data_IF_146102292958
#
_entry.id   IF_146102292958
#
_cell.length_a   1.000
_cell.length_b   1.000
_cell.length_c   1.000
_cell.angle_alpha   90.00
_cell.angle_beta   90.00
_cell.angle_gamma   90.00
#
_symmetry.space_group_name_H-M   'P 1'
#
loop_
_entity.id
_entity.type
_entity.pdbx_description
1 polymer ?
#
# COMPACT_ATOMS: atom_id res chain seq x y z
N UNK A 1 -9.14 -26.16 1.94
CA UNK A 1 -9.89 -25.57 2.42
C UNK A 1 -9.81 -24.46 1.30
N UNK A 2 -10.51 -24.15 0.17
CA UNK A 2 -10.20 -23.25 -1.23
C UNK A 2 -10.13 -21.95 -0.59
N UNK A 3 -11.23 -21.90 0.16
CA UNK A 3 -11.53 -20.33 0.61
C UNK A 3 -10.49 -19.93 1.39
N UNK A 4 -10.10 -20.59 2.55
CA UNK A 4 -8.84 -20.12 3.08
C UNK A 4 -7.27 -20.08 2.47
N UNK A 5 -7.08 -20.68 1.60
CA UNK A 5 -6.07 -20.38 0.54
C UNK A 5 -6.10 -19.56 -0.57
N UNK A 6 -7.12 -19.20 -0.66
CA UNK A 6 -7.77 -18.09 -1.63
C UNK A 6 -7.29 -16.60 -0.60
N UNK A 7 -7.78 -16.56 0.72
CA UNK A 7 -7.79 -15.56 1.50
C UNK A 7 -6.43 -15.62 1.99
N UNK A 8 -5.48 -16.52 2.03
CA UNK A 8 -4.43 -16.39 2.46
C UNK A 8 -3.37 -15.99 1.41
N UNK A 9 -3.69 -15.78 -0.01
CA UNK A 9 -3.23 -15.72 -1.40
C UNK A 9 -2.92 -14.48 -1.23
N UNK A 10 -4.71 -13.38 -0.70
CA UNK A 10 -4.93 -12.50 -1.04
C UNK A 10 -4.08 -11.46 -0.07
N UNK A 11 -3.90 -12.16 1.26
CA UNK A 11 -3.09 -11.46 2.32
C UNK A 11 -1.67 -11.06 1.85
N UNK A 12 -1.13 -12.67 1.60
CA UNK A 12 0.21 -12.10 0.72
C UNK A 12 0.64 -11.31 -0.22
N UNK A 13 -0.31 -10.78 -1.32
CA UNK A 13 -0.62 -10.42 -2.04
C UNK A 13 -0.60 -8.82 -1.80
N UNK A 14 -1.47 -8.76 -0.94
CA UNK A 14 -1.71 -7.30 -0.01
C UNK A 14 -0.50 -6.79 0.59
N UNK A 15 0.27 -7.40 1.20
CA UNK A 15 1.61 -7.64 1.73
C UNK A 15 2.78 -7.08 0.99
N UNK A 16 2.67 -7.56 -0.10
CA UNK A 16 3.78 -7.71 -1.14
C UNK A 16 3.46 -6.11 -1.98
N UNK A 17 1.91 -5.78 -2.28
CA UNK A 17 2.06 -4.41 -2.67
C UNK A 17 2.39 -3.28 -1.53
N UNK A 18 1.89 -3.75 -0.26
CA UNK A 18 2.62 -2.54 0.65
C UNK A 18 3.79 -2.45 0.81
N UNK A 19 4.70 -3.42 0.66
CA UNK A 19 6.23 -3.70 0.45
C UNK A 19 6.41 -3.02 -0.44
N UNK A 20 5.76 -2.84 -1.62
CA UNK A 20 6.69 -2.29 -2.84
C UNK A 20 5.84 -0.86 -3.06
N UNK A 21 5.10 -0.63 -2.41
CA UNK A 21 4.69 1.02 -2.08
C UNK A 21 5.78 1.88 -1.17
N UNK A 22 5.83 1.11 -0.36
CA UNK A 22 6.73 1.83 0.81
C UNK A 22 8.48 1.94 0.33
N UNK A 23 8.75 1.03 -0.59
CA UNK A 23 10.11 0.58 -1.28
C UNK A 23 9.76 2.27 -2.18
N UNK A 24 8.88 2.50 -3.13
CA UNK A 24 8.46 3.59 -4.02
C UNK A 24 8.59 4.81 -3.58
N UNK A 25 8.27 4.90 -2.39
CA UNK A 25 8.04 5.93 -1.55
C UNK A 25 9.73 6.47 -1.14
N UNK A 26 10.19 5.49 -0.48
CA UNK A 26 11.75 5.65 -0.19
C UNK A 26 12.98 6.26 -1.43
N UNK A 27 12.12 5.48 -2.23
CA UNK A 27 13.07 5.87 -3.26
C UNK A 27 12.71 7.38 -4.19
N UNK A 28 11.05 7.56 -4.02
CA UNK A 28 10.67 8.97 -4.46
C UNK A 28 11.77 10.20 -3.56
N UNK A 29 11.80 9.97 -2.20
CA UNK A 29 11.98 10.91 -1.01
C UNK A 29 13.33 11.01 -1.39
N UNK A 30 14.23 9.72 -1.83
CA UNK A 30 15.83 9.79 -2.09
C UNK A 30 16.31 10.87 -3.12
N UNK A 31 15.39 10.81 -4.41
CA UNK A 31 15.44 11.13 -5.52
C UNK A 31 15.23 12.70 -5.45
N UNK A 32 13.87 12.90 -4.49
CA UNK A 32 13.93 14.38 -4.26
C UNK A 32 14.40 14.66 -3.45
N UNK A 33 15.67 14.51 -2.53
CA UNK A 33 16.53 14.59 -2.21
C UNK A 33 17.66 15.33 -2.83
N UNK A 34 18.16 14.49 -3.94
CA UNK A 34 19.11 14.37 -5.08
C UNK A 34 18.69 15.72 -5.63
N UNK A 35 17.65 16.45 -5.92
CA UNK A 35 17.11 17.20 -6.82
C UNK A 35 17.29 18.73 -6.15
N UNK A 36 16.79 18.33 -4.49
CA UNK A 36 16.74 19.30 -3.74
C UNK A 36 18.26 19.81 -3.64
N UNK A 37 19.53 19.06 -3.69
CA UNK A 37 20.83 19.45 -3.90
C UNK A 37 21.04 20.34 -5.10
N UNK A 38 20.58 19.79 -6.00
CA UNK A 38 20.52 20.18 -7.63
C UNK A 38 19.61 21.73 -7.44
N UNK A 39 18.80 22.16 -6.85
CA UNK A 39 18.21 23.26 -6.64
C UNK A 39 18.63 24.39 -6.23
N UNK A 40 20.09 24.59 -5.70
CA UNK A 40 20.80 25.86 -5.89
C UNK A 40 21.47 26.34 -7.34
N UNK A 41 21.14 25.47 -7.95
CA UNK A 41 22.02 25.68 -9.64
C UNK A 41 20.48 25.73 -10.24
N UNK A 42 19.73 24.99 -10.22
CA UNK A 42 18.40 24.72 -10.91
C UNK A 42 17.03 25.53 -10.36
N UNK A 43 17.19 27.01 -11.35
CA UNK A 43 15.66 27.62 -10.60
C UNK A 43 15.09 27.99 -11.90
N UNK A 44 13.48 28.49 -11.62
CA UNK A 44 12.66 29.07 -12.59
C UNK A 44 11.44 27.66 -13.09
N UNK A 45 11.47 27.86 -13.86
CA UNK A 45 9.88 27.03 -14.11
C UNK A 45 10.06 25.49 -14.52
N UNK A 46 11.58 24.89 -14.54
CA UNK A 46 11.91 23.45 -14.20
C UNK A 46 11.57 23.20 -12.96
N UNK A 47 12.12 24.16 -11.54
CA UNK A 47 12.21 23.54 -10.55
C UNK A 47 10.57 23.96 -9.91
N UNK A 48 9.60 24.53 -10.44
CA UNK A 48 8.53 24.54 -10.17
C UNK A 48 7.87 23.56 -10.91
N UNK A 49 8.08 22.91 -11.78
CA UNK A 49 7.49 21.83 -12.73
C UNK A 49 7.72 21.14 -11.61
N UNK A 50 8.94 20.49 -11.57
CA UNK A 50 9.32 19.58 -10.70
C UNK A 50 8.24 19.42 -9.11
N UNK A 51 8.66 20.43 -8.81
CA UNK A 51 7.46 20.49 -7.54
C UNK A 51 6.30 20.38 -7.76
N UNK A 52 5.20 20.59 -8.61
CA UNK A 52 4.03 20.05 -9.38
C UNK A 52 3.79 18.57 -9.25
N UNK A 53 5.00 18.08 -9.65
CA UNK A 53 4.81 16.62 -10.01
C UNK A 53 5.26 15.85 -9.30
N UNK A 54 6.11 16.58 -7.95
CA UNK A 54 6.37 15.84 -6.65
C UNK A 54 5.31 15.79 -5.74
N UNK A 55 4.19 16.78 -5.56
CA UNK A 55 3.15 16.78 -5.11
C UNK A 55 2.01 15.73 -5.54
N UNK A 56 1.78 15.52 -7.07
CA UNK A 56 0.91 14.73 -7.59
C UNK A 56 1.40 13.84 -6.83
N UNK A 57 2.52 13.59 -7.22
CA UNK A 57 3.42 11.90 -6.91
C UNK A 57 2.84 11.51 -5.31
N UNK A 58 3.14 12.67 -4.07
CA UNK A 58 2.75 12.11 -2.79
C UNK A 58 1.43 12.23 -2.44
N UNK A 59 0.46 12.82 -3.07
CA UNK A 59 -1.09 12.98 -3.02
C UNK A 59 -1.05 11.48 -3.72
N UNK A 60 -0.98 10.58 -4.86
CA UNK A 60 -1.38 9.33 -5.31
C UNK A 60 -1.09 8.60 -4.52
N UNK A 61 0.51 8.59 -3.52
CA UNK A 61 1.27 7.88 -3.14
C UNK A 61 -0.19 7.57 -1.53
N UNK A 62 -0.13 8.75 -1.14
CA UNK A 62 -1.36 8.85 0.21
C UNK A 62 -2.50 7.78 -0.28
N UNK A 63 -3.21 8.20 -1.40
CA UNK A 63 -4.20 7.35 -1.85
C UNK A 63 -4.04 5.97 -1.92
N UNK A 64 -2.49 5.80 -2.31
CA UNK A 64 -2.90 4.12 -2.49
C UNK A 64 -2.35 3.28 -1.15
N UNK A 65 -2.00 4.30 -0.19
CA UNK A 65 -1.79 3.94 1.39
C UNK A 65 -3.38 3.50 1.70
N UNK A 66 -4.06 4.32 1.57
CA UNK A 66 -5.11 4.67 2.39
C UNK A 66 -6.17 2.99 1.47
N UNK A 67 -5.88 2.87 0.35
CA UNK A 67 -6.28 2.34 -0.59
C UNK A 67 -5.94 0.79 0.00
N UNK A 68 -4.89 0.75 0.03
CA UNK A 68 -4.18 -0.66 0.75
C UNK A 68 -4.52 -1.15 2.29
N UNK A 69 -4.82 -0.26 2.70
CA UNK A 69 -5.26 -0.32 4.44
C UNK A 69 -6.42 -0.62 4.15
N UNK A 70 -7.45 0.04 3.76
CA UNK A 70 -8.94 -0.72 3.03
C UNK A 70 -8.88 -1.92 3.00
N UNK A 71 -8.04 -1.91 1.75
CA UNK A 71 -8.09 -3.81 1.26
C UNK A 71 -7.31 -5.10 2.34
N UNK A 72 -6.48 -4.44 2.93
CA UNK A 72 -5.93 -5.51 3.75
C UNK A 72 -7.24 -5.38 5.42
N UNK A 73 -8.24 -4.40 5.57
CA UNK A 73 -9.18 -4.12 6.78
C UNK A 73 -9.99 -5.32 6.03
N UNK A 74 -10.40 -5.48 4.73
CA UNK A 74 -11.31 -6.05 4.17
C UNK A 74 -10.65 -7.37 4.27
N UNK A 75 -9.75 -7.87 3.72
CA UNK A 75 -9.08 -9.13 4.14
C UNK A 75 -9.77 -9.68 5.04
N UNK A 76 -8.68 -8.82 6.06
CA UNK A 76 -8.44 -9.34 7.82
C UNK A 76 -9.96 -9.58 8.23
N UNK A 77 -10.88 -9.33 8.01
CA UNK A 77 -12.29 -9.26 8.35
C UNK A 77 -12.77 -10.46 7.76
N UNK A 78 -12.69 -10.86 6.39
CA UNK A 78 -13.37 -11.84 5.54
C UNK A 78 -12.63 -12.77 6.04
N UNK A 79 -11.07 -13.23 6.38
CA UNK A 79 -10.49 -14.13 7.35
C UNK A 79 -11.12 -14.63 8.29
N UNK A 80 -11.31 -12.86 9.31
CA UNK A 80 -12.25 -13.83 10.57
C UNK A 80 -13.35 -14.41 10.38
N UNK A 81 -14.54 -13.68 9.61
CA UNK A 81 -15.51 -14.55 9.07
C UNK A 81 -15.43 -15.67 9.00
N UNK A 82 -14.69 -15.89 8.14
CA UNK A 82 -14.33 -17.23 7.49
C UNK A 82 -13.98 -18.21 9.06
N UNK A 83 -12.91 -17.91 9.34
CA UNK A 83 -12.62 -18.67 11.01
C UNK A 83 -13.67 -18.88 11.92
N UNK A 84 -14.64 -17.87 11.81
CA UNK A 84 -15.29 -17.99 12.86
C UNK A 84 -16.71 -18.51 12.67
N UNK A 85 -16.63 -18.87 11.13
CA UNK A 85 -17.76 -19.60 10.53
C UNK A 85 -17.45 -21.10 10.70
N UNK A 86 -16.18 -21.40 10.34
CA UNK A 86 -15.58 -23.15 10.71
C UNK A 86 -15.55 -23.61 12.07
N UNK A 87 -15.50 -22.57 12.75
CA UNK A 87 -15.61 -22.97 14.03
C UNK A 87 -16.38 -23.20 14.70
N UNK A 88 -17.89 -22.54 14.19
CA UNK A 88 -18.89 -22.85 14.94
C UNK A 88 -19.45 -24.00 13.91
N UNK A 89 -19.43 -24.22 12.87
CA UNK A 89 -19.75 -25.43 12.19
C UNK A 89 -18.58 -26.70 12.47
N UNK A 90 -17.65 -26.75 13.60
CA UNK A 90 -16.96 -27.55 14.35
C UNK A 90 -17.56 -28.09 15.63
N UNK A 91 -18.26 -26.84 16.03
CA UNK A 91 -18.98 -26.93 17.73
C UNK A 91 -20.30 -27.46 17.33
N UNK A 92 -21.05 -27.22 16.15
CA UNK A 92 -22.47 -27.84 15.84
C UNK A 92 -22.42 -29.43 15.61
N UNK A 93 -20.97 -29.55 14.88
CA UNK A 93 -20.66 -31.35 14.61
C UNK A 93 -20.23 -31.84 15.89
N UNK A 94 -20.47 -31.38 16.78
CA UNK A 94 -19.48 -31.98 18.43
C UNK A 94 -20.83 -32.10 18.92
#
# INVERSE_FOLDING_TARGET
>A
MHYRVELEELLAFVNRLQSFEQRAEAIAARVDGQIATLHDTWAGTGAAAHRAQHDEWMAGAAQMREALAQLRAAADNAHQLYTDAARLNVEMLA
#
